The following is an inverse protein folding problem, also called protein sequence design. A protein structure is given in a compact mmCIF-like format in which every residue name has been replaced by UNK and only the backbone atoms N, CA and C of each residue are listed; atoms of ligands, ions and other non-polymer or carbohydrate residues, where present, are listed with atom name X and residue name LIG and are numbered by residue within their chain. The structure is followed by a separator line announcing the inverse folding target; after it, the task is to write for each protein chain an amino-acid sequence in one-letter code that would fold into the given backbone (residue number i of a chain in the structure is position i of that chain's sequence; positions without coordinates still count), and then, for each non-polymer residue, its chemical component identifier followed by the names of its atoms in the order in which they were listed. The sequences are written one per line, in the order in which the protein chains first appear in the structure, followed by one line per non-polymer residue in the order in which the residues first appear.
data_IF_588005004344
#
_entry.id   IF_588005004344
#
_cell.length_a   1.000
_cell.length_b   1.000
_cell.length_c   1.000
_cell.angle_alpha   90.00
_cell.angle_beta   90.00
_cell.angle_gamma   90.00
#
_symmetry.space_group_name_H-M   'P 1'
#
loop_
_entity.id
_entity.type
_entity.pdbx_description
1 polymer ?
#
# COMPACT_ATOMS: atom_id res chain seq x y z
N UNK A 1 8.03 2.06 6.21
CA UNK A 1 8.14 2.56 5.49
C UNK A 1 7.03 3.19 4.19
N UNK A 2 7.03 4.05 3.80
CA UNK A 2 6.01 4.75 2.98
C UNK A 2 5.47 4.43 2.09
N UNK A 3 4.43 4.45 1.37
CA UNK A 3 3.96 3.99 0.32
C UNK A 3 4.48 4.28 -0.78
N UNK A 4 4.67 5.77 -1.26
CA UNK A 4 5.49 6.24 -2.13
C UNK A 4 7.00 6.19 -2.16
N UNK A 5 7.33 5.62 -1.02
CA UNK A 5 8.75 5.29 -1.03
C UNK A 5 8.93 3.32 -1.75
N UNK A 6 7.91 3.07 -1.31
CA UNK A 6 7.76 1.81 -1.96
C UNK A 6 7.92 1.67 -3.49
N UNK A 7 7.03 2.64 -4.43
CA UNK A 7 6.32 2.85 -5.57
C UNK A 7 7.83 3.44 -6.41
N UNK A 8 8.78 4.30 -5.47
CA UNK A 8 10.22 4.73 -6.20
C UNK A 8 10.92 3.49 -5.81
N UNK A 9 11.12 2.32 -5.23
CA UNK A 9 11.61 1.44 -5.35
C UNK A 9 11.64 0.63 -6.52
N UNK A 10 10.66 0.36 -6.63
CA UNK A 10 9.72 -0.47 -7.70
C UNK A 10 9.92 0.40 -9.32
N UNK A 11 10.21 1.26 -9.42
CA UNK A 11 11.14 2.19 -10.60
C UNK A 11 11.88 2.08 -10.65
N UNK A 12 12.81 1.94 -9.76
CA UNK A 12 14.23 2.11 -9.83
C UNK A 12 14.54 0.24 -10.14
N UNK A 13 13.92 -0.07 -9.55
CA UNK A 13 13.66 -2.39 -10.38
C UNK A 13 12.99 -2.39 -11.85
N UNK A 14 12.35 -1.43 -11.98
CA UNK A 14 11.99 -1.21 -13.52
C UNK A 14 12.32 -0.65 -14.51
N UNK A 15 13.16 0.04 -13.97
CA UNK A 15 14.20 1.05 -15.39
C UNK A 15 15.59 0.40 -15.57
N UNK A 16 15.98 -0.60 -14.15
CA UNK A 16 17.30 -2.00 -14.18
C UNK A 16 16.68 -2.68 -15.53
N UNK A 17 15.30 -3.35 -15.02
CA UNK A 17 14.80 -4.12 -16.26
C UNK A 17 15.19 -3.95 -17.89
N UNK A 18 14.43 -2.19 -17.81
CA UNK A 18 14.80 -1.41 -19.08
C UNK A 18 15.77 -1.57 -19.61
N UNK A 19 16.62 -0.95 -18.77
CA UNK A 19 17.98 -1.30 -19.01
C UNK A 19 18.93 -2.84 -20.01
N UNK A 20 17.91 -3.53 -19.08
CA UNK A 20 18.96 -5.03 -19.63
C UNK A 20 18.09 -5.65 -20.69
N UNK A 21 16.73 -5.08 -20.84
CA UNK A 21 16.12 -4.80 -22.21
C UNK A 21 16.64 -4.41 -23.28
N UNK A 22 17.01 -3.03 -23.32
CA UNK A 22 17.63 -2.12 -24.45
C UNK A 22 19.08 -2.76 -24.68
N UNK A 23 19.87 -3.13 -23.41
CA UNK A 23 20.95 -3.53 -23.81
C UNK A 23 20.86 -5.50 -24.64
N UNK A 24 19.81 -6.14 -24.72
CA UNK A 24 19.49 -6.97 -25.08
C UNK A 24 19.17 -6.76 -26.71
N UNK A 25 18.56 -6.02 -27.03
CA UNK A 25 18.22 -5.19 -28.29
C UNK A 25 19.20 -4.95 -28.92
N UNK A 26 20.25 -4.20 -28.64
CA UNK A 26 21.29 -4.06 -29.55
C UNK A 26 22.51 -5.25 -29.58
N UNK A 27 22.73 -6.03 -29.04
CA UNK A 27 22.98 -7.75 -28.67
C UNK A 27 22.56 -7.80 -30.57
N UNK A 28 21.49 -7.83 -30.59
CA UNK A 28 20.50 -8.57 -31.99
C UNK A 28 19.62 -9.97 -31.71
N UNK A 29 19.72 -10.73 -32.88
CA UNK A 29 18.66 -11.93 -32.63
C UNK A 29 18.61 -12.75 -31.48
N UNK A 30 20.18 -13.09 -31.16
CA UNK A 30 20.67 -13.86 -30.41
C UNK A 30 20.42 -14.14 -29.20
N UNK A 31 19.94 -12.84 -28.20
CA UNK A 31 19.16 -12.61 -27.39
C UNK A 31 17.99 -12.93 -27.09
N UNK A 32 17.18 -13.68 -28.09
CA UNK A 32 15.48 -13.75 -27.87
C UNK A 32 15.17 -14.17 -26.62
N UNK A 33 15.98 -15.13 -26.30
CA UNK A 33 15.67 -15.95 -24.68
C UNK A 33 15.54 -15.00 -23.83
N UNK A 34 16.71 -13.90 -23.75
CA UNK A 34 16.72 -12.73 -22.66
C UNK A 34 15.56 -11.91 -22.96
N UNK A 35 15.41 -11.45 -23.97
CA UNK A 35 13.97 -10.79 -24.48
C UNK A 35 12.58 -11.28 -23.99
N UNK A 36 12.89 -11.95 -24.03
CA UNK A 36 11.07 -13.15 -23.94
C UNK A 36 11.16 -13.28 -22.49
N UNK A 37 12.14 -13.99 -21.78
CA UNK A 37 11.76 -13.84 -19.97
C UNK A 37 12.29 -12.41 -19.47
N UNK A 38 13.03 -11.61 -20.16
CA UNK A 38 12.94 -10.15 -18.98
C UNK A 38 11.68 -9.82 -19.24
N UNK A 39 10.72 -9.39 -20.53
CA UNK A 39 9.74 -9.18 -20.92
C UNK A 39 8.20 -10.05 -19.96
N UNK A 40 8.74 -11.04 -20.15
CA UNK A 40 7.59 -11.71 -18.74
C UNK A 40 7.92 -11.91 -17.38
N UNK A 41 9.32 -11.44 -17.50
CA UNK A 41 9.37 -10.96 -15.49
C UNK A 41 8.52 -9.66 -15.85
N UNK A 42 8.73 -8.57 -16.62
CA UNK A 42 8.38 -6.91 -16.55
C UNK A 42 7.19 -6.85 -16.86
N UNK A 43 6.29 -7.90 -17.37
CA UNK A 43 4.95 -7.72 -17.61
C UNK A 43 4.01 -7.73 -16.25
N UNK A 44 5.04 -9.07 -15.20
CA UNK A 44 3.84 -9.28 -13.82
C UNK A 44 4.49 -8.24 -13.05
N UNK A 45 5.80 -7.22 -12.69
CA UNK A 45 6.20 -6.46 -12.36
C UNK A 45 5.53 -5.00 -12.30
N UNK A 46 4.99 -4.83 -13.69
CA UNK A 46 4.49 -3.93 -13.84
C UNK A 46 2.91 -4.11 -13.33
N UNK A 47 2.17 -4.84 -13.12
CA UNK A 47 1.35 -4.89 -12.82
C UNK A 47 0.80 -5.29 -11.59
N UNK A 48 1.71 -5.57 -10.89
CA UNK A 48 2.20 -6.03 -8.81
C UNK A 48 2.39 -4.29 -8.68
N UNK A 49 2.85 -2.97 -10.03
CA UNK A 49 3.01 -1.96 -9.77
C UNK A 49 1.93 -1.16 -9.78
N UNK A 50 1.30 -1.40 -10.68
CA UNK A 50 -0.23 -0.18 -11.60
C UNK A 50 -1.04 -0.93 -9.98
N UNK A 51 -1.04 -1.95 -9.47
CA UNK A 51 -2.36 -2.72 -8.46
C UNK A 51 -1.74 -1.42 -7.54
N UNK A 52 -0.80 -1.82 -6.98
CA UNK A 52 -0.39 -0.84 -5.87
C UNK A 52 -0.57 0.54 -6.12
N UNK A 53 -0.20 1.07 -7.51
CA UNK A 53 -0.74 2.51 -7.45
C UNK A 53 -2.51 2.43 -7.42
N UNK A 54 -3.20 1.72 -8.00
CA UNK A 54 -4.53 1.78 -7.82
C UNK A 54 -5.08 2.21 -6.64
N UNK A 55 -4.16 0.98 -5.74
CA UNK A 55 -4.61 0.57 -4.22
C UNK A 55 -4.18 2.83 -3.80
N UNK A 56 -3.21 3.01 -3.88
CA UNK A 56 -2.89 4.13 -3.17
C UNK A 56 -3.78 5.14 -3.77
N UNK A 57 -4.05 5.86 -4.94
CA UNK A 57 -5.16 6.33 -5.55
C UNK A 57 -6.44 6.20 -4.87
N UNK A 58 -6.70 5.21 -4.93
CA UNK A 58 -8.01 4.42 -3.82
C UNK A 58 -8.10 4.72 -2.56
N UNK A 59 -6.83 4.91 -1.80
CA UNK A 59 -6.29 5.35 -0.30
C UNK A 59 -6.98 6.83 -0.42
N UNK A 60 -6.28 7.81 -0.89
CA UNK A 60 -5.66 9.45 -1.41
C UNK A 60 -7.70 9.50 -2.30
N UNK A 61 -8.08 8.74 -2.12
CA UNK A 61 -9.68 9.61 -2.76
C UNK A 61 -10.82 10.06 -2.02
N UNK A 62 -10.69 10.05 -0.72
CA UNK A 62 -11.29 10.42 0.20
C UNK A 62 -11.01 11.91 0.79
N UNK A 63 -9.50 11.41 0.42
CA UNK A 63 -8.51 12.86 1.18
C UNK A 63 -8.69 14.16 -0.25
N UNK A 64 -8.64 13.69 -0.85
CA UNK A 64 -7.70 14.24 -2.25
C UNK A 64 -9.33 15.29 -2.84
N UNK A 65 -8.97 16.25 -3.38
CA UNK A 65 -10.26 17.24 -4.10
C UNK A 65 -10.72 16.25 -5.04
N UNK A 66 -12.20 16.11 -5.43
CA UNK A 66 -11.95 15.60 -6.74
C UNK A 66 -11.63 16.04 -8.08
N UNK A 67 -11.15 17.12 -7.91
CA UNK A 67 -10.44 17.95 -9.60
C UNK A 67 -9.01 17.50 -9.79
N UNK A 68 -8.64 17.68 -8.45
CA UNK A 68 -7.32 16.99 -8.54
C UNK A 68 -7.18 15.48 -8.69
N UNK A 69 -7.90 14.50 -8.36
CA UNK A 69 -8.46 13.51 -8.63
C UNK A 69 -8.55 12.83 -9.80
N UNK A 70 -9.35 13.79 -10.64
CA UNK A 70 -9.72 13.76 -12.10
C UNK A 70 -8.12 14.14 -12.91
N UNK A 71 -7.70 14.67 -12.61
CA UNK A 71 -6.59 14.72 -13.12
C UNK A 71 -5.59 13.62 -13.29
N UNK A 72 -5.32 13.66 -12.15
CA UNK A 72 -4.69 12.41 -11.69
C UNK A 72 -5.29 11.08 -12.43
N UNK A 73 -6.63 10.70 -12.93
CA UNK A 73 -7.02 9.46 -12.79
C UNK A 73 -7.16 9.21 -14.51
N UNK A 74 -7.21 10.66 -15.00
CA UNK A 74 -7.40 10.99 -16.54
C UNK A 74 -5.58 10.46 -17.39
N UNK A 75 -4.66 10.90 -16.43
CA UNK A 75 -3.56 10.71 -16.82
C UNK A 75 -2.88 9.43 -16.87
N UNK A 76 -3.04 8.93 -16.02
CA UNK A 76 -2.89 7.35 -16.26
C UNK A 76 -3.67 5.96 -16.55
N UNK A 77 -4.81 6.60 -17.12
CA UNK A 77 -5.09 5.93 -18.40
C UNK A 77 -4.40 4.80 -19.65
N UNK A 78 -2.86 5.02 -19.81
CA UNK A 78 -2.16 4.83 -20.68
C UNK A 78 -1.67 3.67 -20.05
N UNK A 79 -1.28 3.07 -18.68
CA UNK A 79 -0.51 2.11 -18.41
C UNK A 79 -1.11 0.72 -18.63
N UNK A 80 -2.13 0.43 -19.18
CA UNK A 80 -2.71 -1.10 -19.45
C UNK A 80 -2.01 -1.31 -21.07
N UNK A 81 -1.90 -0.40 -21.40
CA UNK A 81 -1.83 -0.61 -23.10
C UNK A 81 0.29 -0.96 -23.15
N UNK A 82 0.61 -0.41 -22.69
CA UNK A 82 2.25 -0.80 -22.04
C UNK A 82 2.38 -2.67 -22.03
N UNK A 83 1.20 -2.77 -20.80
CA UNK A 83 1.29 -4.20 -20.23
C UNK A 83 0.76 -5.11 -21.65
N UNK A 84 -0.77 -4.68 -22.17
CA UNK A 84 -0.61 -5.44 -23.29
C UNK A 84 -0.19 -5.55 -24.43
N UNK A 85 0.92 -4.34 -25.01
CA UNK A 85 1.76 -4.77 -25.96
C UNK A 85 3.18 -5.39 -25.39
N UNK A 86 3.39 -5.70 -23.98
CA UNK A 86 4.59 -6.77 -23.85
C UNK A 86 3.92 -7.98 -24.08
N UNK A 87 2.64 -8.45 -23.27
CA UNK A 87 1.56 -9.24 -23.34
C UNK A 87 1.44 -9.92 -25.02
N UNK A 88 1.30 -9.19 -25.73
CA UNK A 88 0.97 -9.63 -27.37
C UNK A 88 2.18 -9.84 -28.42
N UNK A 89 3.33 -9.28 -27.47
CA UNK A 89 4.39 -9.22 -28.78
C UNK A 89 5.03 -11.15 -28.41
N UNK A 90 5.08 -11.89 -27.55
CA UNK A 90 5.45 -12.99 -27.68
C UNK A 90 4.12 -14.28 -27.68
N UNK A 91 2.79 -13.83 -27.78
CA UNK A 91 1.40 -14.89 -27.80
C UNK A 91 1.67 -15.86 -29.33
N UNK A 92 2.07 -14.80 -30.32
CA UNK A 92 2.73 -15.33 -31.31
C UNK A 92 3.99 -15.79 -31.24
N UNK A 93 3.72 -17.47 -31.28
CA UNK A 93 5.37 -17.92 -31.22
C UNK A 93 5.68 -18.23 -33.18
N UNK A 94 5.99 -17.30 -33.56
CA UNK A 94 6.51 -17.62 -35.53
C UNK A 94 6.45 -17.01 -36.28
N UNK A 95 5.59 -15.52 -35.84
CA UNK A 95 5.21 -14.82 -37.14
C UNK A 95 6.10 -13.38 -37.04
N UNK A 96 6.48 -12.74 -35.98
CA UNK A 96 7.43 -11.51 -36.00
C UNK A 96 8.88 -11.53 -36.00
N UNK A 97 9.21 -10.64 -36.99
CA UNK A 97 10.89 -10.27 -37.05
C UNK A 97 11.49 -9.52 -35.87
N UNK A 98 12.63 -10.02 -35.83
CA UNK A 98 13.62 -9.01 -34.58
C UNK A 98 12.86 -7.68 -34.49
N UNK A 99 13.08 -7.14 -36.12
CA UNK A 99 13.40 -6.26 -36.49
C UNK A 99 11.78 -5.72 -35.58
N UNK A 100 10.54 -5.87 -36.12
CA UNK A 100 9.41 -5.56 -35.42
C UNK A 100 9.17 -6.08 -34.14
N UNK A 101 10.14 -6.91 -32.92
CA UNK A 101 9.94 -7.27 -31.44
C UNK A 101 10.79 -6.02 -31.26
N UNK A 102 11.94 -5.60 -31.96
CA UNK A 102 12.84 -4.26 -31.45
C UNK A 102 12.48 -3.08 -31.65
N UNK A 103 11.49 -2.69 -32.82
CA UNK A 103 10.91 -1.34 -32.63
C UNK A 103 9.88 -1.41 -31.55
N UNK A 104 8.93 -2.67 -31.30
CA UNK A 104 7.68 -2.05 -30.80
C UNK A 104 8.07 -2.00 -29.00
N UNK A 105 9.39 -2.79 -28.63
CA UNK A 105 10.46 -3.16 -27.53
C UNK A 105 10.48 -1.82 -26.92
N UNK A 106 11.40 -1.25 -28.20
CA UNK A 106 11.93 0.24 -27.94
C UNK A 106 10.68 1.10 -27.37
N UNK A 107 9.73 1.37 -28.22
CA UNK A 107 8.43 1.95 -28.12
C UNK A 107 8.24 2.08 -26.33
N UNK A 108 7.96 0.59 -26.01
CA UNK A 108 7.50 0.15 -24.38
C UNK A 108 8.93 0.82 -23.85
N UNK A 109 9.75 0.83 -23.98
CA UNK A 109 10.69 1.01 -22.87
C UNK A 109 10.78 2.56 -22.89
N UNK A 110 10.56 3.22 -24.09
CA UNK A 110 10.76 4.85 -24.24
C UNK A 110 9.45 5.49 -23.30
N UNK A 111 8.18 4.91 -23.85
CA UNK A 111 6.86 5.22 -23.31
C UNK A 111 7.20 4.97 -21.44
N UNK A 112 7.40 3.84 -21.24
CA UNK A 112 7.09 3.16 -19.56
C UNK A 112 8.49 4.15 -18.43
N UNK A 113 9.40 4.47 -18.93
CA UNK A 113 10.74 5.69 -18.88
C UNK A 113 9.72 6.47 -18.39
N UNK A 114 9.20 7.27 -19.23
CA UNK A 114 8.46 8.36 -19.54
C UNK A 114 7.46 8.59 -18.38
N UNK A 115 6.55 7.71 -18.11
CA UNK A 115 5.99 7.35 -17.55
C UNK A 115 6.29 7.23 -16.13
N UNK A 116 6.96 6.57 -15.38
CA UNK A 116 7.55 6.74 -14.40
C UNK A 116 8.06 7.87 -13.88
N UNK A 117 8.70 8.87 -15.06
CA UNK A 117 9.47 10.04 -14.59
C UNK A 117 8.27 10.87 -14.28
N UNK A 118 7.14 11.50 -15.16
CA UNK A 118 6.26 12.26 -14.55
C UNK A 118 5.32 11.86 -13.72
N UNK A 119 5.08 10.20 -13.03
CA UNK A 119 4.75 9.80 -11.95
C UNK A 119 5.51 10.30 -11.14
N UNK A 120 6.65 10.22 -10.68
CA UNK A 120 7.67 10.77 -9.87
C UNK A 120 7.71 12.20 -9.60
N UNK A 121 7.38 13.04 -11.11
CA UNK A 121 7.68 14.59 -10.85
C UNK A 121 6.52 15.38 -10.29
N UNK A 122 4.87 14.22 -10.59
CA UNK A 122 3.72 15.51 -10.61
C UNK A 122 3.26 14.28 -9.56
N UNK A 123 2.84 13.11 -9.68
CA UNK A 123 2.14 12.69 -8.56
C UNK A 123 2.64 11.95 -7.20
N UNK A 124 3.85 11.62 -7.19
CA UNK A 124 4.30 11.28 -6.00
C UNK A 124 4.20 12.38 -4.91
N UNK A 125 4.83 13.52 -5.33
CA UNK A 125 4.51 14.69 -4.47
C UNK A 125 3.48 15.01 -3.88
N UNK A 126 2.23 14.71 -4.56
CA UNK A 126 0.96 14.89 -3.94
C UNK A 126 0.51 13.60 -3.25
N UNK A 127 1.10 12.40 -3.69
CA UNK A 127 0.35 11.32 -3.03
C UNK A 127 1.31 11.57 -1.03
N UNK A 128 2.41 12.08 -1.27
CA UNK A 128 3.89 12.27 -0.09
C UNK A 128 2.83 13.33 0.57
N UNK A 129 2.19 14.32 0.44
CA UNK A 129 1.48 15.36 0.64
C UNK A 129 0.21 15.19 1.28
N UNK A 130 -1.03 14.62 0.50
CA UNK A 130 -2.44 13.69 1.22
C UNK A 130 -1.79 12.58 2.10
N UNK A 131 -0.90 12.19 2.08
CA UNK A 131 -0.70 10.64 3.35
C UNK A 131 -0.12 11.33 4.39
N UNK A 132 0.80 12.56 4.29
CA UNK A 132 1.34 13.27 5.49
C UNK A 132 0.46 14.07 6.16
N UNK A 133 -0.48 14.59 5.11
CA UNK A 133 -1.96 15.28 5.74
C UNK A 133 -2.70 14.38 6.60
N UNK A 134 -2.84 13.15 6.16
CA UNK A 134 -4.12 11.98 6.84
C UNK A 134 -2.83 11.20 8.31
N UNK A 135 -1.59 11.31 8.04
CA UNK A 135 -1.26 10.81 9.02
C UNK A 135 -0.78 11.83 10.23
N UNK A 136 -0.84 13.37 10.27
CA UNK A 136 -0.96 14.44 10.91
C UNK A 136 -2.48 14.54 11.52
N UNK A 137 -3.05 14.34 10.83
CA UNK A 137 -4.74 14.66 11.28
C UNK A 137 -5.11 12.98 12.03
N UNK A 138 -4.30 11.75 12.04
CA UNK A 138 -4.78 10.91 12.26
C UNK A 138 -3.36 10.85 13.82
N UNK A 139 -2.76 11.62 13.99
CA UNK A 139 -2.13 12.16 15.17
C UNK A 139 -2.80 12.75 16.51
N UNK A 140 -4.04 13.25 16.23
CA UNK A 140 -4.75 13.92 16.89
C UNK A 140 -6.06 13.46 17.91
N UNK A 141 -6.53 12.39 17.37
CA UNK A 141 -7.16 11.76 18.43
C UNK A 141 -6.94 10.35 19.14
N UNK A 142 -6.21 10.78 20.12
CA UNK A 142 -6.50 9.73 21.36
C UNK A 142 -7.89 9.66 22.15
N UNK A 143 -9.14 9.21 21.69
CA UNK A 143 -9.53 8.40 21.92
C UNK A 143 -10.23 7.45 21.59
N UNK A 144 -10.17 6.25 22.13
CA UNK A 144 -11.04 5.09 21.83
C UNK A 144 -12.13 5.17 21.27
N UNK A 145 -12.90 4.66 20.16
CA UNK A 145 -13.92 4.50 19.91
C UNK A 145 -14.29 3.49 20.97
N UNK A 146 -16.12 3.76 21.16
CA UNK A 146 -16.52 2.99 21.91
C UNK A 146 -16.98 2.02 21.49
N UNK A 147 -17.09 1.59 20.29
CA UNK A 147 -17.16 0.27 19.55
C UNK A 147 -16.50 0.23 18.21
N UNK A 148 -16.18 -0.62 17.87
CA UNK A 148 -15.54 -0.80 16.25
C UNK A 148 -16.87 -0.87 15.08
N UNK A 149 -17.01 -0.70 14.20
CA UNK A 149 -18.23 -1.01 12.99
C UNK A 149 -17.05 -1.80 11.71
N UNK A 150 -18.24 -2.73 11.20
CA UNK A 150 -17.82 -3.90 10.76
C UNK A 150 -17.41 -3.08 9.12
N UNK A 151 -17.49 -2.10 8.98
CA UNK A 151 -17.22 -1.32 7.57
C UNK A 151 -15.43 -0.89 7.93
N UNK A 152 -15.56 -0.11 9.22
CA UNK A 152 -13.73 -0.10 9.32
C UNK A 152 -12.71 -0.71 9.06
N UNK A 153 -11.51 0.04 8.44
CA UNK A 153 -10.87 -0.73 7.78
C UNK A 153 -9.34 -1.32 8.89
N UNK A 154 -8.55 -2.31 8.69
CA UNK A 154 -7.92 -3.04 9.18
C UNK A 154 -6.98 -1.75 10.08
N UNK A 155 -6.21 -1.39 9.34
CA UNK A 155 -5.12 0.25 9.13
C UNK A 155 -5.91 0.82 10.26
N UNK A 156 -7.26 1.41 10.03
CA UNK A 156 -7.98 2.19 11.32
C UNK A 156 -8.14 1.99 12.44
N UNK A 157 -8.38 0.45 12.12
CA UNK A 157 -8.65 0.11 14.31
C UNK A 157 -7.03 -0.10 14.48
N UNK A 158 -6.50 -0.77 14.01
CA UNK A 158 -4.75 -0.72 14.16
C UNK A 158 -4.46 0.80 14.68
N UNK A 159 -4.67 2.15 14.00
CA UNK A 159 -4.15 3.31 14.19
C UNK A 159 -5.00 3.88 15.39
N UNK A 160 -6.12 3.54 15.61
CA UNK A 160 -7.04 3.75 16.83
C UNK A 160 -6.69 3.22 17.92
N UNK A 161 -6.71 1.95 17.78
CA UNK A 161 -6.19 0.75 19.35
C UNK A 161 -5.06 0.01 18.81
N UNK A 162 -3.99 0.27 18.91
CA UNK A 162 -2.52 -0.15 18.28
C UNK A 162 -2.67 -2.03 19.29
N UNK A 163 -3.03 -1.84 20.37
CA UNK A 163 -3.23 -3.44 20.81
C UNK A 163 -4.09 -4.47 20.43
N UNK A 164 -4.97 -3.88 19.47
CA UNK A 164 -5.85 -5.00 18.58
C UNK A 164 -5.21 -5.67 17.29
N UNK A 165 -3.77 -4.97 17.13
CA UNK A 165 -2.30 -5.37 16.14
C UNK A 165 -2.47 -6.96 16.45
N UNK A 166 -2.42 -7.70 17.26
CA UNK A 166 -2.30 -9.35 17.70
C UNK A 166 -3.32 -10.18 16.83
N UNK A 167 -4.55 -9.55 17.12
CA UNK A 167 -5.85 -10.21 16.66
C UNK A 167 -5.89 -10.39 15.20
N UNK A 168 -4.84 -9.16 14.46
CA UNK A 168 -5.34 -9.48 13.02
C UNK A 168 -3.70 -10.93 12.76
N UNK A 169 -2.79 -10.54 12.97
CA UNK A 169 -1.71 -11.07 13.45
C UNK A 169 -1.94 -13.07 13.64
N UNK A 170 -2.59 -13.15 14.22
CA UNK A 170 -3.52 -14.41 14.72
C UNK A 170 -4.35 -15.49 13.68
N UNK A 171 -4.97 -13.90 13.05
CA UNK A 171 -6.05 -14.37 12.19
C UNK A 171 -5.06 -14.36 10.25
N UNK A 172 -3.57 -14.27 10.78
CA UNK A 172 -2.43 -13.88 9.66
C UNK A 172 -3.07 -13.65 8.56
N UNK A 173 -3.45 -12.13 9.03
CA UNK A 173 -3.78 -11.22 8.12
C UNK A 173 -2.42 -10.52 7.61
N UNK A 174 -2.65 -10.33 6.18
CA UNK A 174 -1.25 -9.40 5.63
C UNK A 174 -1.47 -7.95 5.63
N UNK A 175 -1.10 -6.92 6.68
CA UNK A 175 -1.44 -5.82 7.14
C UNK A 175 -1.25 -5.17 6.30
N UNK A 176 0.05 -5.11 5.00
CA UNK A 176 0.65 -4.36 4.30
C UNK A 176 0.10 -4.21 2.85
N UNK A 177 -0.97 -5.59 3.00
CA UNK A 177 -1.73 -5.66 1.90
C UNK A 177 -3.28 -5.74 2.04
N UNK A 178 -3.82 -6.00 3.47
CA UNK A 178 -4.85 -6.60 3.65
C UNK A 178 -5.50 -4.97 4.46
N UNK A 179 -4.44 -4.38 4.44
CA UNK A 179 -4.87 -3.03 5.40
C UNK A 179 -5.89 -2.05 5.34
N UNK A 180 -6.13 -1.71 3.86
CA UNK A 180 -7.12 -1.06 3.50
C UNK A 180 -8.60 -2.00 3.35
N UNK A 181 -8.39 -3.09 3.35
CA UNK A 181 -9.82 -3.80 3.90
C UNK A 181 -10.95 -4.04 4.88
N UNK A 182 -11.87 -3.75 4.68
CA UNK A 182 -13.01 -3.52 5.69
C UNK A 182 -13.25 -4.90 6.42
N UNK A 183 -13.58 -4.85 7.78
CA UNK A 183 -13.43 -6.04 8.56
C UNK A 183 -14.68 -6.88 7.96
N UNK A 184 -15.49 -6.83 7.62
CA UNK A 184 -16.46 -7.57 7.33
C UNK A 184 -16.21 -8.68 5.81
N UNK A 185 -15.40 -7.89 5.03
CA UNK A 185 -14.75 -8.57 3.72
C UNK A 185 -13.24 -9.26 4.35
N UNK A 186 -12.76 -8.80 5.39
CA UNK A 186 -11.36 -8.99 5.57
C UNK A 186 -11.88 -10.98 6.37
N UNK A 187 -13.58 -10.91 7.16
CA UNK A 187 -13.07 -11.65 8.32
C UNK A 187 -14.04 -12.71 7.10
N UNK A 188 -14.58 -12.10 6.15
CA UNK A 188 -15.12 -13.20 5.19
C UNK A 188 -14.19 -14.21 4.04
N UNK A 189 -13.01 -13.52 4.14
CA UNK A 189 -11.47 -13.87 3.26
C UNK A 189 -11.03 -14.77 4.33
N UNK A 190 -10.72 -14.69 5.37
CA UNK A 190 -10.10 -15.94 6.35
C UNK A 190 -11.15 -16.35 7.23
N UNK A 191 -12.66 -16.79 6.82
CA UNK A 191 -13.23 -17.76 7.26
C UNK A 191 -14.26 -17.55 8.70
N UNK A 192 -14.07 -16.08 9.11
CA UNK A 192 -14.55 -15.65 10.52
C UNK A 192 -15.75 -14.88 10.38
N UNK A 193 -16.73 -15.24 11.30
CA UNK A 193 -17.70 -14.12 11.19
C UNK A 193 -17.44 -12.67 11.62
N UNK A 194 -18.06 -11.52 10.73
CA UNK A 194 -17.55 -10.56 11.04
C UNK A 194 -17.86 -9.72 12.50
N UNK A 195 -19.07 -10.14 12.88
CA UNK A 195 -19.33 -10.05 14.53
C UNK A 195 -18.40 -10.05 14.96
N UNK A 196 -17.71 -11.62 14.77
CA UNK A 196 -17.05 -12.18 16.24
C UNK A 196 -15.88 -11.75 16.65
N UNK A 197 -15.18 -11.16 15.03
CA UNK A 197 -13.85 -10.57 14.75
C UNK A 197 -14.01 -9.07 15.38
N UNK A 198 -15.38 -8.07 15.27
CA UNK A 198 -15.89 -6.95 15.85
C UNK A 198 -15.67 -7.14 17.79
N UNK A 199 -16.35 -8.33 17.99
CA UNK A 199 -16.19 -8.38 19.57
C UNK A 199 -15.21 -9.00 20.22
N UNK A 200 -14.16 -9.62 19.54
CA UNK A 200 -12.95 -9.80 19.63
C UNK A 200 -12.17 -8.61 20.23
N UNK A 201 -11.74 -7.90 18.93
CA UNK A 201 -11.40 -6.35 19.15
C UNK A 201 -12.16 -5.33 20.17
N UNK A 202 -13.04 -5.43 20.26
CA UNK A 202 -13.85 -4.80 21.59
C UNK A 202 -13.23 -5.22 22.74
N UNK A 203 -13.44 -6.42 22.95
CA UNK A 203 -12.60 -7.32 24.21
C UNK A 203 -10.95 -7.19 24.48
N UNK A 204 -10.45 -7.08 23.35
CA UNK A 204 -8.91 -6.59 23.50
C UNK A 204 -8.77 -5.06 23.80
N UNK A 205 -9.42 -4.12 23.10
CA UNK A 205 -9.62 -2.53 23.51
C UNK A 205 -10.13 -2.69 25.17
N UNK A 206 -10.98 -2.86 25.40
CA UNK A 206 -11.60 -3.15 26.89
C UNK A 206 -10.51 -3.19 27.82
N UNK A 207 -10.16 -4.38 27.88
CA UNK A 207 -8.91 -5.12 28.33
C UNK A 207 -7.95 -4.31 29.00
N UNK A 208 -7.48 -3.57 28.14
CA UNK A 208 -6.08 -2.28 27.92
C UNK A 208 -6.98 -1.27 28.87
N UNK A 209 -7.99 -1.06 28.80
CA UNK A 209 -8.57 0.31 29.52
C UNK A 209 -8.68 0.23 31.21
N UNK A 210 -8.89 -1.18 31.48
CA UNK A 210 -8.94 -1.80 32.62
C UNK A 210 -7.21 -1.84 33.59
N UNK A 211 -6.44 -2.60 32.62
CA UNK A 211 -5.22 -2.37 32.87
C UNK A 211 -4.75 -0.63 33.34
N UNK A 212 -5.44 0.15 32.17
CA UNK A 212 -4.87 1.36 32.58
C UNK A 212 -5.40 2.19 33.83
N UNK A 213 -6.52 1.78 33.99
CA UNK A 213 -7.57 2.17 35.37
C UNK A 213 -6.86 2.01 36.23
N UNK A 214 -6.09 0.47 36.41
CA UNK A 214 -5.48 0.05 37.75
C UNK A 214 -4.09 0.27 38.22
N UNK A 215 -3.18 0.96 37.12
CA UNK A 215 -2.19 1.73 37.16
C UNK A 215 -2.27 2.82 37.75
N UNK A 216 -3.00 3.70 37.03
CA UNK A 216 -3.63 5.47 37.58
C UNK A 216 -4.25 5.24 39.29
N UNK A 217 -4.76 4.26 39.24
CA UNK A 217 -5.58 4.53 40.71
C UNK A 217 -4.44 4.03 42.02
N UNK A 218 -3.14 3.30 41.69
CA UNK A 218 -1.92 2.85 42.60
C UNK A 218 -1.38 4.19 42.36
N UNK A 219 -1.03 4.69 41.17
CA UNK A 219 0.01 5.78 41.82
C UNK A 219 -0.70 7.16 41.99
N UNK A 220 -1.73 7.18 42.05
CA UNK A 220 -2.80 8.23 43.09
C UNK A 220 -3.08 7.71 44.76
N UNK A 221 -2.64 6.69 45.13
CA UNK A 221 -2.17 6.14 46.35
C UNK A 221 -1.08 6.23 47.11
N UNK A 222 -0.08 6.26 46.20
CA UNK A 222 1.19 6.45 46.68
C UNK A 222 1.26 8.01 46.45
N UNK A 223 0.78 8.65 45.62
CA UNK A 223 1.33 10.18 45.84
C UNK A 223 0.20 11.10 47.05
N UNK A 224 -0.44 10.03 47.43
CA UNK A 224 -1.63 10.86 49.18
C UNK A 224 -0.66 10.00 50.10
N UNK A 225 -0.10 9.26 50.25
CA UNK A 225 0.47 8.32 51.32
C UNK A 225 2.00 9.46 51.70
N UNK A 226 2.57 9.80 50.33
CA UNK A 226 3.98 10.75 50.55
C UNK A 226 3.33 12.54 50.94
N UNK A 227 2.17 12.72 50.87
CA UNK A 227 2.06 14.41 51.27
C UNK A 227 1.45 14.26 52.97
N UNK A 228 0.89 13.24 53.20
CA UNK A 228 0.13 13.19 54.82
C UNK A 228 1.37 12.69 55.77
N UNK A 229 2.82 12.28 55.22
CA UNK A 229 3.86 12.51 56.11
C UNK A 229 4.66 13.44 56.14
N UNK A 230 4.61 14.49 55.23
CA UNK A 230 4.95 15.88 55.58
C UNK A 230 4.09 16.95 56.50
N UNK A 231 3.13 16.74 56.50
CA UNK A 231 2.52 18.19 57.44
C UNK A 231 2.62 17.45 59.08
N UNK A 232 3.32 16.37 59.94
CA UNK A 232 3.30 15.99 60.86
C UNK A 232 4.74 15.89 61.57
N UNK A 233 5.70 17.04 61.14
CA UNK A 233 6.98 17.08 61.50
C UNK A 233 6.82 18.57 61.76
#
# INVERSE_FOLDING_TARGET
MKAVERLQRDHKILRAKLDVLESALRMGPQTWYVLRETCFTLSRQLRDHIRREDDLVAACRMAMNPKILAEVVVAHHDEPEHLRMINRLFVSEGQRSFDQIQEALTQVIEGLRRHMSEEEAELFPIFDRVLTDQDAIAGVSTEPPARFEETMTVNRIIQQCPQTKPVFEQLFINIPVEGCTCLDEVAWRHGVESRDLVHHLEEVAHSCECAHKVTATEESNLTLQLSEAKEST
#
